data_IF_003555186101
#
_entry.id   IF_003555186101
#
_cell.length_a   1.000
_cell.length_b   1.000
_cell.length_c   1.000
_cell.angle_alpha   90.00
_cell.angle_beta   90.00
_cell.angle_gamma   90.00
#
_symmetry.space_group_name_H-M   'P 1'
#
loop_
_entity.id
_entity.type
_entity.pdbx_description
1 polymer ?
#
# COMPACT_ATOMS: atom_id res chain seq x y z
N UNK A 1 -17.86 26.28 -7.27
CA UNK A 1 -17.49 25.79 -8.36
C UNK A 1 -15.75 25.75 -8.07
N UNK A 2 -15.35 25.09 -8.06
CA UNK A 2 -14.66 23.77 -8.70
C UNK A 2 -14.08 22.87 -7.46
N UNK A 3 -14.41 21.17 -7.55
CA UNK A 3 -13.26 20.65 -6.71
C UNK A 3 -11.75 20.15 -7.24
N UNK A 4 -11.08 20.36 -6.21
CA UNK A 4 -9.87 20.23 -6.40
C UNK A 4 -10.00 18.45 -5.85
N UNK A 5 -10.05 17.76 -6.72
CA UNK A 5 -9.81 16.60 -5.93
C UNK A 5 -8.79 16.41 -6.82
N UNK A 6 -7.27 15.84 -6.04
CA UNK A 6 -5.98 15.30 -6.53
C UNK A 6 -5.14 15.53 -4.85
N UNK A 7 -5.36 14.09 -4.36
CA UNK A 7 -4.33 13.79 -3.22
C UNK A 7 -4.57 12.65 -3.23
N UNK A 8 -4.13 11.67 -3.93
CA UNK A 8 -3.84 10.32 -4.40
C UNK A 8 -2.17 10.52 -3.30
N UNK A 9 -1.69 10.45 -2.02
CA UNK A 9 -1.20 11.00 -1.66
C UNK A 9 -0.11 9.71 -1.58
N UNK A 10 0.69 9.96 -2.26
CA UNK A 10 2.52 8.61 -2.05
C UNK A 10 2.14 8.21 -0.88
N UNK A 11 1.36 6.47 -1.05
CA UNK A 11 1.98 5.45 0.38
C UNK A 11 3.46 5.00 -0.31
N UNK A 12 4.29 5.64 0.96
CA UNK A 12 5.32 5.38 1.21
C UNK A 12 5.48 3.87 2.57
N UNK A 13 5.64 3.01 1.76
CA UNK A 13 6.57 1.48 2.66
C UNK A 13 7.35 1.37 2.81
N UNK A 14 7.77 0.86 4.39
CA UNK A 14 9.18 0.37 4.38
C UNK A 14 8.92 -0.84 4.68
N UNK A 15 9.89 -1.74 4.81
CA UNK A 15 9.74 -3.36 5.02
C UNK A 15 9.64 -3.40 6.58
N UNK A 16 9.47 -2.53 7.26
CA UNK A 16 9.62 -3.40 8.80
C UNK A 16 8.73 -2.36 9.57
N UNK A 17 7.22 -1.38 9.38
CA UNK A 17 6.87 -0.48 9.80
C UNK A 17 5.60 -0.72 9.23
N UNK A 18 4.62 -1.62 10.00
CA UNK A 18 3.17 -0.98 9.64
C UNK A 18 3.08 -0.43 11.24
N UNK A 19 3.25 0.80 11.10
CA UNK A 19 2.30 1.31 12.38
C UNK A 19 1.19 1.90 11.47
N UNK A 20 0.00 0.62 12.06
CA UNK A 20 -1.10 1.00 11.47
C UNK A 20 -1.53 2.48 13.27
N UNK A 21 -1.46 3.50 12.80
CA UNK A 21 -1.92 4.79 13.24
C UNK A 21 -3.35 4.76 13.45
N UNK A 22 -3.91 4.49 14.75
CA UNK A 22 -5.04 4.81 14.64
C UNK A 22 -6.19 5.94 14.33
N UNK A 23 -7.53 6.12 14.06
CA UNK A 23 -7.76 7.08 13.41
C UNK A 23 -7.37 8.18 14.58
N UNK A 24 -7.91 8.04 15.50
CA UNK A 24 -7.74 9.00 16.93
C UNK A 24 -6.49 9.86 16.89
N UNK A 25 -5.05 9.07 16.05
CA UNK A 25 -4.20 9.67 16.66
C UNK A 25 -3.67 10.30 15.64
N UNK A 26 -2.52 11.77 15.81
CA UNK A 26 -2.18 12.49 14.65
C UNK A 26 -0.89 11.34 14.61
N UNK A 27 -0.58 11.45 13.14
CA UNK A 27 0.86 11.39 13.23
C UNK A 27 1.99 11.93 13.50
N UNK A 28 2.87 11.33 13.51
CA UNK A 28 4.33 12.65 14.03
C UNK A 28 4.34 13.64 13.16
N UNK A 29 4.90 14.42 13.33
CA UNK A 29 5.46 16.25 12.58
C UNK A 29 6.19 14.89 11.39
N UNK A 30 6.46 15.55 10.34
CA UNK A 30 7.56 15.00 9.43
C UNK A 30 8.61 15.34 9.89
N UNK A 31 8.83 16.74 10.65
CA UNK A 31 9.65 17.11 11.06
C UNK A 31 11.10 16.02 11.98
N UNK A 32 10.04 15.31 13.01
CA UNK A 32 10.90 14.63 13.73
C UNK A 32 11.14 13.10 13.07
N UNK A 33 10.18 13.04 11.91
CA UNK A 33 10.95 11.69 11.06
C UNK A 33 12.51 11.63 9.99
N UNK A 34 13.20 11.34 10.75
CA UNK A 34 14.74 11.45 10.69
C UNK A 34 14.80 10.25 9.41
N UNK A 35 14.01 10.10 8.80
CA UNK A 35 14.76 9.23 7.51
C UNK A 35 13.33 9.14 6.61
N UNK A 36 13.32 9.88 5.50
CA UNK A 36 12.30 9.80 4.52
C UNK A 36 12.08 8.17 4.37
N UNK A 37 11.05 7.74 4.72
CA UNK A 37 10.14 6.06 4.51
C UNK A 37 10.68 5.81 3.04
N UNK A 38 11.05 4.66 3.25
CA UNK A 38 11.48 4.58 1.27
C UNK A 38 9.90 4.32 1.17
N UNK A 39 9.42 4.65 -0.31
CA UNK A 39 8.61 4.34 -0.71
C UNK A 39 8.14 3.18 -2.09
N UNK A 40 7.97 2.14 -1.68
CA UNK A 40 7.93 0.88 -2.49
C UNK A 40 6.67 1.42 -3.74
N UNK A 41 6.84 1.25 -4.65
CA UNK A 41 5.78 1.40 -5.99
C UNK A 41 5.08 0.02 -5.99
N UNK A 42 3.79 -0.41 -5.72
CA UNK A 42 3.42 -1.89 -6.34
C UNK A 42 3.46 -1.84 -8.22
N UNK A 43 4.02 -2.90 -8.59
CA UNK A 43 3.86 -3.24 -10.18
C UNK A 43 3.14 -3.87 -10.48
N UNK A 44 2.60 -5.34 -9.88
CA UNK A 44 1.64 -6.16 -10.25
C UNK A 44 1.47 -7.29 -9.45
N UNK A 45 -0.28 -7.20 -8.66
CA UNK A 45 -0.76 -8.09 -8.13
C UNK A 45 -0.32 -9.66 -9.13
N UNK A 46 0.32 -10.87 -8.21
CA UNK A 46 0.63 -12.21 -8.64
C UNK A 46 -0.47 -13.67 -7.92
N UNK A 47 -1.22 -12.59 -7.22
CA UNK A 47 -1.81 -13.64 -6.64
C UNK A 47 -2.96 -13.11 -5.87
N UNK A 48 -3.80 -13.99 -5.13
CA UNK A 48 -4.93 -13.92 -4.64
C UNK A 48 -5.21 -15.05 -3.76
N UNK A 49 -5.60 -14.94 -1.89
CA UNK A 49 -5.81 -16.05 -1.67
C UNK A 49 -6.82 -15.31 -0.17
N UNK A 50 -7.46 -16.28 0.59
CA UNK A 50 -8.41 -15.80 1.46
C UNK A 50 -7.49 -16.14 2.65
N UNK A 51 -6.99 -15.69 3.71
CA UNK A 51 -6.31 -16.52 5.02
C UNK A 51 -6.89 -15.53 6.40
N UNK A 52 -7.46 -16.48 6.71
CA UNK A 52 -8.56 -16.63 8.11
C UNK A 52 -9.49 -15.37 7.84
N UNK A 53 -10.39 -15.74 6.64
CA UNK A 53 -11.62 -15.11 6.58
C UNK A 53 -10.91 -13.32 5.94
N UNK A 54 -9.93 -13.14 5.77
CA UNK A 54 -9.20 -11.89 5.31
C UNK A 54 -8.81 -11.79 3.62
N UNK A 55 -9.45 -11.04 2.81
CA UNK A 55 -8.20 -11.51 1.62
C UNK A 55 -7.34 -10.20 1.53
N UNK A 56 -6.04 -11.20 1.04
CA UNK A 56 -4.81 -10.79 0.92
C UNK A 56 -4.29 -10.90 -0.54
N UNK A 57 -3.47 -9.94 -1.49
CA UNK A 57 -3.21 -10.32 -2.92
C UNK A 57 -1.33 -10.48 -2.19
N UNK A 58 -0.57 -10.92 -3.12
CA UNK A 58 1.08 -11.07 -3.45
C UNK A 58 1.45 -10.30 -4.46
N UNK A 59 1.77 -8.88 -3.76
CA UNK A 59 2.30 -7.92 -4.28
C UNK A 59 3.92 -8.11 -5.02
N UNK A 60 3.74 -7.91 -6.55
CA UNK A 60 5.55 -7.43 -7.21
C UNK A 60 5.32 -5.93 -7.03
N UNK A 61 6.95 -5.91 -6.70
CA UNK A 61 6.88 -4.24 -6.66
C UNK A 61 8.32 -3.90 -7.44
N UNK A 62 7.96 -2.76 -7.58
CA UNK A 62 8.80 -2.26 -8.93
C UNK A 62 10.41 -2.24 -8.24
N UNK A 63 11.22 -2.61 -9.36
CA UNK A 63 12.60 -2.85 -9.16
C UNK A 63 13.10 -4.08 -7.70
N UNK A 64 12.14 -4.75 -7.70
CA UNK A 64 12.40 -6.14 -7.22
C UNK A 64 11.79 -7.26 -7.84
N UNK A 65 12.56 -8.36 -7.45
CA UNK A 65 11.97 -9.75 -8.48
C UNK A 65 10.80 -10.50 -7.74
N UNK A 66 10.04 -10.68 -8.35
CA UNK A 66 8.63 -11.74 -7.79
C UNK A 66 9.17 -12.39 -6.82
N UNK A 67 10.18 -12.98 -6.66
CA UNK A 67 10.80 -13.85 -5.50
C UNK A 67 10.41 -12.76 -4.25
N UNK A 68 10.61 -11.76 -4.48
CA UNK A 68 10.67 -10.56 -3.16
C UNK A 68 9.26 -10.16 -3.18
N UNK A 69 8.14 -10.71 -3.40
CA UNK A 69 6.50 -10.13 -3.74
C UNK A 69 6.19 -10.58 -2.35
N UNK A 70 5.07 -9.58 -1.72
CA UNK A 70 4.83 -9.90 -0.17
C UNK A 70 3.33 -10.04 -0.61
N UNK A 71 2.95 -10.66 0.84
CA UNK A 71 0.95 -10.48 0.53
C UNK A 71 0.50 -9.47 1.74
N UNK A 72 0.25 -8.50 0.75
CA UNK A 72 -0.59 -7.61 1.50
C UNK A 72 -2.16 -7.22 2.08
N UNK A 73 -2.62 -6.92 2.84
CA UNK A 73 -4.10 -6.99 2.84
C UNK A 73 -4.93 -6.42 1.87
N UNK A 74 -6.26 -6.93 1.51
CA UNK A 74 -6.95 -6.56 0.75
C UNK A 74 -7.38 -4.94 0.55
N UNK A 75 -8.13 -4.84 1.82
CA UNK A 75 -8.64 -3.60 2.61
C UNK A 75 -7.71 -1.99 2.21
N UNK A 76 -6.15 -2.37 2.28
CA UNK A 76 -5.08 -1.34 2.16
C UNK A 76 -4.88 -0.94 0.36
N UNK A 77 -4.66 -2.01 -0.38
CA UNK A 77 -4.81 -2.13 -1.20
C UNK A 77 -5.96 -1.32 -2.43
N UNK A 78 -6.78 -1.68 -1.55
CA UNK A 78 -8.30 -1.03 -2.08
C UNK A 78 -8.45 0.34 -1.77
N UNK A 79 -7.68 0.99 -0.98
CA UNK A 79 -7.79 2.26 -0.20
C UNK A 79 -6.18 2.93 -1.80
N UNK A 80 -5.51 2.30 -1.72
CA UNK A 80 -4.03 2.95 -1.76
C UNK A 80 -3.94 3.04 -3.84
N UNK A 81 -4.51 1.51 -4.03
CA UNK A 81 -4.22 1.23 -5.39
C UNK A 81 -5.35 0.46 -6.16
N UNK A 82 -6.15 0.82 -6.07
CA UNK A 82 -7.78 0.06 -6.59
C UNK A 82 -7.96 -0.08 -7.91
N UNK A 83 -6.99 0.22 -8.82
CA UNK A 83 -6.79 -0.02 -10.21
C UNK A 83 -5.75 -1.59 -10.55
N UNK A 84 -4.92 -1.13 -9.33
CA UNK A 84 -3.90 -2.47 -9.56
C UNK A 84 -5.12 -3.66 -9.53
N UNK A 85 -5.96 -4.07 -8.28
CA UNK A 85 -6.87 -4.72 -7.93
C UNK A 85 -8.13 -4.97 -9.39
N UNK A 86 -8.54 -4.32 -9.74
CA UNK A 86 -9.51 -3.96 -10.85
C UNK A 86 -8.52 -4.34 -12.26
N UNK A 87 -7.56 -4.15 -12.50
CA UNK A 87 -6.11 -5.40 -13.73
C UNK A 87 -6.24 -6.33 -13.20
N UNK A 88 -5.97 -6.80 -12.29
CA UNK A 88 -5.96 -8.34 -11.88
C UNK A 88 -6.90 -9.17 -11.97
N UNK A 89 -8.51 -8.80 -11.68
CA UNK A 89 -10.00 -9.39 -11.99
C UNK A 89 -10.13 -9.34 -13.51
N UNK A 90 -9.77 -8.64 -14.09
CA UNK A 90 -9.80 -8.23 -15.56
C UNK A 90 -9.67 -9.79 -16.33
#
# INVERSE_FOLDING_TARGET
MEPKHSYVTRCAYTRKELQIVPENERPPPDSVIREQPERFVPEQILWHHIKKGQDQYLVKWERYPDTEAIWEPADRLEKDVPDLIRKFWK
#
